data_IF_412325017406
#
_entry.id   IF_412325017406
#
_cell.length_a   1.000
_cell.length_b   1.000
_cell.length_c   1.000
_cell.angle_alpha   90.00
_cell.angle_beta   90.00
_cell.angle_gamma   90.00
#
_symmetry.space_group_name_H-M   'P 1'
#
loop_
_entity.id
_entity.type
_entity.pdbx_description
1 polymer ?
#
# COMPACT_ATOMS: atom_id res chain seq x y z
N UNK A 1 7.27 -3.12 -18.91
CA UNK A 1 8.64 -2.43 -19.39
C UNK A 1 8.69 -0.74 -18.70
N UNK A 2 9.98 -1.18 -17.76
CA UNK A 2 11.04 -0.67 -17.11
C UNK A 2 10.72 1.22 -16.51
N UNK A 3 10.72 1.25 -15.64
CA UNK A 3 11.01 2.55 -14.91
C UNK A 3 12.56 2.83 -14.85
N UNK A 4 13.32 2.68 -16.08
CA UNK A 4 14.70 2.95 -15.79
C UNK A 4 15.52 3.99 -16.46
N UNK A 5 14.66 4.58 -17.20
CA UNK A 5 14.93 5.78 -17.98
C UNK A 5 14.30 7.21 -16.97
N UNK A 6 16.05 7.97 -16.46
CA UNK A 6 15.71 9.26 -15.78
C UNK A 6 14.80 10.43 -16.11
N UNK A 7 14.61 10.39 -17.66
CA UNK A 7 13.42 11.54 -17.92
C UNK A 7 12.26 10.81 -18.33
N UNK A 8 11.66 9.45 -17.63
CA UNK A 8 10.21 9.37 -17.46
C UNK A 8 9.70 9.73 -15.91
N UNK A 9 10.73 9.60 -15.16
CA UNK A 9 10.56 9.63 -13.76
C UNK A 9 9.85 11.38 -13.10
N UNK A 10 9.88 11.66 -11.93
CA UNK A 10 9.57 13.16 -11.57
C UNK A 10 9.52 12.45 -9.81
N UNK A 11 10.86 13.64 -9.37
CA UNK A 11 11.10 13.77 -7.63
C UNK A 11 10.04 14.79 -7.56
N UNK A 12 8.87 14.15 -6.55
CA UNK A 12 8.15 14.62 -5.88
C UNK A 12 8.45 14.94 -4.16
N UNK A 13 7.99 15.75 -4.03
CA UNK A 13 8.14 16.44 -2.22
C UNK A 13 6.85 15.94 -1.74
N UNK A 14 6.90 15.06 -0.85
CA UNK A 14 6.04 14.98 0.32
C UNK A 14 6.13 15.57 1.36
N UNK A 15 4.76 15.66 2.34
CA UNK A 15 5.03 16.11 3.94
C UNK A 15 6.08 17.58 4.44
N UNK A 16 5.80 18.30 3.42
CA UNK A 16 6.03 19.38 3.17
C UNK A 16 7.51 19.66 2.83
N UNK A 17 8.18 18.62 1.56
CA UNK A 17 9.55 18.56 1.83
C UNK A 17 10.56 17.62 2.75
N UNK A 18 9.91 16.97 4.11
CA UNK A 18 10.36 16.20 4.56
C UNK A 18 10.88 14.78 3.91
N UNK A 19 10.06 14.29 2.75
CA UNK A 19 10.41 12.68 1.87
C UNK A 19 10.46 13.66 0.21
N UNK A 20 11.04 12.85 -0.56
CA UNK A 20 11.57 12.66 -1.58
C UNK A 20 11.17 11.62 -2.21
N UNK A 21 10.35 11.68 -3.03
CA UNK A 21 9.72 10.28 -3.64
C UNK A 21 9.83 10.36 -5.02
N UNK A 22 10.79 9.59 -6.26
CA UNK A 22 10.71 9.34 -7.40
C UNK A 22 9.60 8.43 -7.62
N UNK A 23 9.00 8.82 -9.00
CA UNK A 23 7.59 8.31 -9.03
C UNK A 23 7.76 8.38 -10.74
N UNK A 24 7.07 7.65 -11.54
CA UNK A 24 6.59 7.56 -12.82
C UNK A 24 6.19 8.46 -13.39
N UNK A 25 6.74 9.34 -14.02
CA UNK A 25 5.63 10.68 -15.06
C UNK A 25 4.21 10.10 -15.27
N UNK A 26 4.00 8.82 -15.83
CA UNK A 26 2.88 7.99 -16.61
C UNK A 26 2.28 6.75 -15.70
N UNK A 27 1.56 6.17 -15.55
CA UNK A 27 1.14 4.91 -14.68
C UNK A 27 0.77 5.15 -13.19
N UNK A 28 0.96 4.61 -12.18
CA UNK A 28 0.47 4.76 -10.66
C UNK A 28 1.02 5.88 -10.22
N UNK A 29 0.64 6.88 -9.59
CA UNK A 29 1.24 7.95 -8.55
C UNK A 29 0.60 8.13 -6.83
N UNK A 30 1.53 7.89 -6.29
CA UNK A 30 0.83 7.93 -5.09
C UNK A 30 0.24 9.66 -4.81
N UNK A 31 -1.01 10.10 -4.38
CA UNK A 31 -1.71 11.25 -3.99
C UNK A 31 -2.30 11.50 -2.31
N UNK A 32 -2.77 11.39 -1.63
CA UNK A 32 -2.89 12.05 -0.33
C UNK A 32 -2.95 10.23 0.09
N UNK A 33 -3.78 9.46 -0.28
CA UNK A 33 -4.03 8.25 0.16
C UNK A 33 -3.14 7.89 1.15
N UNK A 34 -1.91 7.52 0.66
CA UNK A 34 -0.36 7.09 1.38
C UNK A 34 -0.20 8.04 2.83
N UNK A 35 -0.63 9.01 2.31
CA UNK A 35 -0.25 10.39 3.44
C UNK A 35 -1.34 10.13 4.99
N UNK A 36 -2.74 9.91 4.27
CA UNK A 36 -3.62 9.34 5.40
C UNK A 36 -3.76 7.93 5.98
N UNK A 37 -3.38 7.20 4.89
CA UNK A 37 -3.14 5.87 5.23
C UNK A 37 -1.80 5.11 6.31
N UNK A 38 -0.67 6.13 6.30
CA UNK A 38 0.26 6.32 7.22
C UNK A 38 0.39 6.99 8.58
N UNK A 39 -0.94 8.62 8.16
CA UNK A 39 -1.30 9.19 9.44
C UNK A 39 -1.97 8.64 10.41
N UNK A 40 -2.68 7.45 10.23
CA UNK A 40 -3.63 6.75 10.82
C UNK A 40 -3.21 5.67 11.92
N UNK A 41 -1.69 4.72 11.57
CA UNK A 41 -1.32 4.45 12.37
C UNK A 41 -1.20 4.70 13.55
N UNK A 42 -1.30 3.94 14.63
CA UNK A 42 -0.96 3.99 16.24
C UNK A 42 0.59 3.65 15.88
N UNK A 43 1.04 4.57 16.39
CA UNK A 43 2.81 4.67 16.55
C UNK A 43 3.37 3.97 18.03
N UNK A 44 2.63 3.96 18.86
CA UNK A 44 2.49 3.25 20.47
C UNK A 44 2.89 1.71 20.06
N UNK A 45 2.36 1.27 18.57
CA UNK A 45 2.29 -0.21 18.85
C UNK A 45 3.29 -0.35 17.80
N UNK A 46 3.90 -0.10 17.39
CA UNK A 46 5.14 -0.08 16.11
C UNK A 46 6.39 -0.36 16.49
N UNK A 47 6.68 -1.59 16.22
CA UNK A 47 8.32 -2.03 16.00
C UNK A 47 8.71 -2.68 14.58
N UNK A 48 7.70 -3.33 13.82
CA UNK A 48 7.91 -3.97 12.27
C UNK A 48 6.96 -3.92 12.06
N UNK A 49 7.09 -3.21 10.48
CA UNK A 49 6.09 -2.90 9.89
C UNK A 49 6.35 -3.83 8.11
N UNK A 50 4.97 -4.11 7.59
CA UNK A 50 5.20 -4.45 6.48
C UNK A 50 4.12 -4.26 5.30
N UNK A 51 4.61 -3.44 4.35
CA UNK A 51 3.53 -2.66 3.27
C UNK A 51 3.84 -3.34 2.61
N UNK A 52 2.12 -4.03 2.11
CA UNK A 52 1.69 -5.19 0.90
C UNK A 52 1.21 -4.72 0.08
N UNK A 53 2.15 -4.78 -1.34
CA UNK A 53 1.60 -3.97 -2.71
C UNK A 53 2.77 -2.14 -2.43
N UNK A 54 3.57 -2.74 -1.90
CA UNK A 54 4.09 -1.51 -1.55
C UNK A 54 4.33 0.25 -2.45
N UNK A 55 4.63 -0.80 -3.71
CA UNK A 55 4.73 0.57 -4.65
C UNK A 55 6.27 1.33 -4.70
N UNK A 56 5.98 2.36 -4.94
CA UNK A 56 7.34 3.37 -4.86
C UNK A 56 7.46 3.83 -3.29
N UNK A 57 6.97 2.68 -2.72
CA UNK A 57 7.29 2.97 -0.75
C UNK A 57 6.50 3.80 -0.22
N UNK A 58 5.70 4.80 -0.86
CA UNK A 58 4.82 6.03 -0.71
C UNK A 58 4.53 5.77 0.91
N UNK A 59 3.84 5.14 1.20
CA UNK A 59 2.87 4.80 2.75
C UNK A 59 3.72 4.09 3.53
N UNK A 60 4.87 3.23 3.47
CA UNK A 60 5.78 3.23 3.98
C UNK A 60 6.64 3.94 4.60
N UNK A 61 7.25 4.79 3.99
CA UNK A 61 8.42 6.50 4.53
C UNK A 61 7.40 7.28 4.71
N UNK A 62 6.24 7.60 4.01
CA UNK A 62 5.50 8.42 4.81
C UNK A 62 5.25 8.07 6.48
N UNK A 63 5.11 6.85 6.99
CA UNK A 63 5.31 6.49 8.42
C UNK A 63 6.45 6.56 8.69
N UNK A 64 7.38 6.14 8.50
CA UNK A 64 8.69 6.19 9.17
C UNK A 64 9.30 7.70 8.87
N UNK A 65 8.62 8.67 8.13
CA UNK A 65 9.01 10.33 8.31
C UNK A 65 8.35 10.55 9.97
N UNK A 66 7.00 9.93 9.93
CA UNK A 66 6.89 10.16 11.05
C UNK A 66 7.19 9.75 12.80
N UNK A 67 7.86 8.50 11.96
CA UNK A 67 7.92 7.28 13.64
C UNK A 67 9.65 6.97 13.09
N UNK A 68 10.62 7.53 13.40
CA UNK A 68 11.85 6.88 13.49
C UNK A 68 12.18 5.83 14.10
N UNK A 69 12.74 4.96 13.73
CA UNK A 69 13.30 3.58 14.65
C UNK A 69 12.25 2.34 14.06
N UNK A 70 11.30 2.17 13.10
CA UNK A 70 10.49 1.44 12.57
C UNK A 70 11.72 0.47 11.76
N UNK A 71 11.25 -1.12 11.85
CA UNK A 71 11.66 -2.21 10.84
C UNK A 71 11.02 -2.15 9.48
N UNK A 72 11.23 -1.73 8.76
CA UNK A 72 10.52 -1.33 7.65
C UNK A 72 10.65 -2.66 6.52
N UNK A 73 9.68 -3.26 6.13
CA UNK A 73 9.75 -3.90 4.86
C UNK A 73 8.38 -4.06 4.07
N UNK A 74 8.73 -3.61 2.89
CA UNK A 74 7.80 -3.43 1.20
C UNK A 74 8.16 -4.82 0.74
N UNK A 75 6.42 -5.34 -0.09
CA UNK A 75 6.68 -6.20 -0.87
C UNK A 75 5.42 -5.48 -2.08
N UNK A 76 6.18 -6.03 -3.54
CA UNK A 76 5.93 -5.13 -4.92
C UNK A 76 6.10 -6.33 -5.72
N UNK A 77 4.86 -6.25 -6.56
CA UNK A 77 4.68 -7.32 -7.29
C UNK A 77 5.46 -7.02 -8.65
N UNK A 78 5.35 -5.40 -8.82
CA UNK A 78 6.13 -4.76 -10.13
C UNK A 78 7.71 -4.60 -9.53
N UNK A 79 8.57 -5.36 -10.35
CA UNK A 79 9.87 -5.07 -9.89
C UNK A 79 10.60 -3.30 -10.35
N UNK A 80 9.77 -2.64 -11.36
CA UNK A 80 10.40 -1.77 -11.60
C UNK A 80 9.70 -0.47 -10.73
N UNK A 81 8.56 -0.88 -9.75
CA UNK A 81 8.03 -0.31 -8.57
C UNK A 81 8.80 -0.28 -7.66
N UNK A 82 9.18 -1.71 -6.98
CA UNK A 82 10.43 -2.07 -6.01
C UNK A 82 12.01 -1.58 -6.15
N UNK A 83 11.91 -1.59 -7.20
CA UNK A 83 13.43 -0.59 -7.74
C UNK A 83 13.29 0.50 -7.28
N UNK A 84 11.98 1.60 -7.71
CA UNK A 84 11.72 2.66 -6.99
C UNK A 84 11.72 2.87 -5.48
N UNK A 85 10.99 1.70 -4.80
CA UNK A 85 10.95 1.51 -3.52
C UNK A 85 12.73 1.55 -2.98
N UNK A 86 13.17 1.17 -3.65
CA UNK A 86 14.56 0.79 -2.91
C UNK A 86 15.10 2.13 -2.94
N UNK A 87 15.28 2.94 -4.35
CA UNK A 87 15.64 3.98 -4.64
C UNK A 87 15.46 5.26 -3.63
N UNK A 88 13.95 5.17 -3.71
CA UNK A 88 13.02 6.17 -2.37
C UNK A 88 13.51 5.77 -1.37
N UNK A 89 14.05 5.14 -0.88
CA UNK A 89 15.15 4.64 0.50
C UNK A 89 16.10 5.01 0.86
N UNK A 90 17.11 5.35 -0.62
CA UNK A 90 18.39 5.23 -0.11
C UNK A 90 18.19 7.10 0.14
N UNK A 91 17.07 7.47 -1.38
CA UNK A 91 17.39 8.96 -1.04
C UNK A 91 16.91 9.64 -0.09
N UNK A 92 15.95 8.75 1.04
CA UNK A 92 15.64 9.45 2.38
C UNK A 92 16.51 8.90 3.69
N UNK A 93 17.67 8.29 3.28
CA UNK A 93 18.53 7.70 4.29
C UNK A 93 17.83 6.46 5.11
N UNK A 94 16.86 5.91 4.43
CA UNK A 94 15.43 5.07 5.05
C UNK A 94 16.68 3.80 5.04
N UNK A 95 16.38 3.06 6.33
CA UNK A 95 16.65 1.17 5.95
C UNK A 95 15.09 0.65 5.55
N UNK A 96 15.34 0.07 4.58
CA UNK A 96 13.87 -0.76 4.18
C UNK A 96 14.23 -1.66 3.19
N UNK A 97 13.75 -3.04 3.69
CA UNK A 97 13.60 -4.25 3.50
C UNK A 97 13.03 -4.26 1.97
N UNK A 98 13.23 -4.28 0.91
CA UNK A 98 12.32 -4.13 -0.62
C UNK A 98 12.20 -5.46 -1.12
N UNK A 99 10.83 -6.10 -1.17
CA UNK A 99 10.88 -7.74 -1.81
C UNK A 99 9.99 -7.49 -3.43
N UNK A 100 10.54 -8.21 -4.38
CA UNK A 100 10.07 -7.85 -5.55
C UNK A 100 8.91 -9.46 -5.39
N UNK A 101 7.91 -9.58 -5.10
CA UNK A 101 7.35 -10.54 -4.71
C UNK A 101 5.59 -10.50 -4.96
N UNK A 102 5.11 -11.48 -5.27
CA UNK A 102 3.58 -11.58 -5.07
C UNK A 102 3.02 -12.12 -4.13
N UNK A 103 2.18 -11.01 -3.40
CA UNK A 103 1.69 -11.22 -2.02
C UNK A 103 1.02 -12.32 -1.72
N UNK A 104 0.62 -12.95 -2.62
CA UNK A 104 -0.29 -14.58 -2.40
C UNK A 104 0.84 -15.68 -2.28
N UNK A 105 2.05 -15.07 -2.80
CA UNK A 105 3.33 -15.95 -3.13
C UNK A 105 4.67 -15.67 -2.34
N UNK A 106 4.30 -15.44 -1.13
CA UNK A 106 5.21 -14.59 -0.50
C UNK A 106 6.34 -15.67 -0.44
N UNK A 107 7.86 -15.06 -0.47
CA UNK A 107 9.04 -15.48 0.08
C UNK A 107 9.16 -16.77 1.41
N UNK A 108 9.82 -17.99 1.33
CA UNK A 108 9.51 -18.38 2.41
C UNK A 108 10.21 -17.79 3.45
N UNK A 109 11.14 -17.01 3.96
CA UNK A 109 11.58 -15.90 5.37
C UNK A 109 10.09 -14.91 5.24
N UNK A 110 9.79 -14.12 4.56
CA UNK A 110 8.54 -13.33 4.65
C UNK A 110 7.35 -14.54 5.56
N UNK A 111 7.22 -15.77 4.78
CA UNK A 111 6.22 -16.17 5.31
C UNK A 111 6.09 -16.66 6.87
N UNK A 112 7.67 -16.80 7.50
CA UNK A 112 7.55 -17.28 8.53
C UNK A 112 8.20 -15.84 9.83
N UNK A 113 7.97 -14.62 9.27
CA UNK A 113 8.18 -13.72 9.95
C UNK A 113 6.36 -13.32 10.53
N UNK A 114 6.60 -12.30 11.28
CA UNK A 114 5.16 -11.44 12.16
C UNK A 114 5.51 -10.15 12.19
N UNK A 115 4.69 -9.34 11.82
CA UNK A 115 5.07 -7.67 12.37
C UNK A 115 3.75 -6.97 12.80
N UNK A 116 4.41 -5.92 13.42
CA UNK A 116 3.18 -5.73 14.81
C UNK A 116 2.31 -4.31 13.52
N UNK A 117 2.34 -3.90 12.69
CA UNK A 117 2.05 -3.62 11.61
C UNK A 117 1.77 -4.23 10.14
N UNK A 118 0.74 -4.03 9.88
CA UNK A 118 0.95 -4.52 8.31
C UNK A 118 0.06 -3.06 7.62
N UNK A 119 0.51 -2.57 6.95
CA UNK A 119 0.11 -1.54 5.72
C UNK A 119 -0.66 -2.31 4.36
N UNK A 120 -1.79 -1.29 4.06
CA UNK A 120 -2.26 -2.26 2.51
C UNK A 120 -2.79 -0.75 1.89
N UNK A 121 -2.46 -0.43 0.37
CA UNK A 121 -3.09 0.55 -0.95
C UNK A 121 -3.72 -0.06 -1.77
N UNK A 122 -4.71 -1.18 -1.77
CA UNK A 122 -4.73 -1.61 -3.06
C UNK A 122 -5.60 -1.10 -3.87
N UNK A 123 -4.78 -0.98 -5.07
CA UNK A 123 -5.49 -0.61 -6.58
C UNK A 123 -6.98 -0.59 -6.14
N UNK A 124 -7.74 0.70 -6.46
CA UNK A 124 -9.27 0.77 -6.38
C UNK A 124 -10.20 0.17 -7.43
N UNK A 125 -9.39 -0.14 -8.62
CA UNK A 125 -10.00 -0.71 -9.67
C UNK A 125 -10.94 -1.95 -9.32
N UNK A 126 -12.02 -2.36 -9.95
CA UNK A 126 -12.80 -3.41 -10.07
C UNK A 126 -12.63 -4.46 -11.37
N UNK A 127 -12.38 -5.29 -11.62
CA UNK A 127 -12.45 -6.16 -12.71
C UNK A 127 -13.63 -6.06 -13.57
N UNK A 128 -13.58 -5.39 -14.69
CA UNK A 128 -15.06 -5.31 -15.27
C UNK A 128 -15.76 -3.66 -15.44
N UNK A 129 -15.62 -3.13 -14.71
CA UNK A 129 -15.56 -1.29 -14.16
C UNK A 129 -14.80 -0.64 -15.53
N UNK A 130 -14.31 -1.24 -16.78
CA UNK A 130 -13.63 -0.11 -17.63
C UNK A 130 -15.15 -0.40 -19.12
N UNK A 131 -15.32 0.97 -18.92
CA UNK A 131 -15.67 1.32 -20.43
C UNK A 131 -14.66 0.95 -21.76
N UNK A 132 -15.15 0.33 -22.77
CA UNK A 132 -14.39 -0.13 -23.81
C UNK A 132 -13.76 0.33 -24.92
N UNK A 133 -13.80 2.44 -24.37
CA UNK A 133 -13.47 3.26 -25.04
C UNK A 133 -12.20 3.36 -25.23
N UNK A 134 -11.22 3.21 -23.81
CA UNK A 134 -10.34 3.66 -24.26
C UNK A 134 -8.92 3.02 -23.77
N UNK A 135 -8.62 2.47 -24.49
CA UNK A 135 -6.70 1.79 -23.81
C UNK A 135 -7.37 -0.13 -24.04
N UNK A 136 -7.11 -0.69 -25.42
CA UNK A 136 -7.10 -1.81 -25.39
C UNK A 136 -6.12 -2.87 -25.25
N UNK A 137 -4.89 -2.16 -24.55
CA UNK A 137 -3.34 -2.65 -24.87
C UNK A 137 -3.25 -2.63 -22.72
N UNK A 138 -3.79 -1.76 -22.31
CA UNK A 138 -3.25 -1.29 -20.76
C UNK A 138 -4.18 -2.26 -19.82
N UNK A 139 -5.56 -2.24 -20.76
CA UNK A 139 -6.32 -2.76 -19.56
C UNK A 139 -6.27 -4.25 -19.34
N UNK A 140 -5.79 -4.77 -20.45
CA UNK A 140 -6.01 -6.50 -20.63
C UNK A 140 -4.62 -6.83 -19.60
N UNK A 141 -3.55 -6.30 -19.67
CA UNK A 141 -2.52 -6.58 -19.01
C UNK A 141 -2.62 -6.35 -17.16
N UNK A 142 -3.64 -5.38 -16.86
CA UNK A 142 -4.06 -4.60 -15.67
C UNK A 142 -4.92 -5.63 -14.98
N UNK A 143 -5.86 -5.95 -15.96
CA UNK A 143 -7.04 -6.74 -15.77
C UNK A 143 -6.97 -8.30 -15.30
N UNK A 144 -5.88 -8.77 -16.15
CA UNK A 144 -5.52 -10.23 -15.67
C UNK A 144 -4.77 -10.24 -14.50
N UNK A 145 -4.14 -9.26 -13.56
CA UNK A 145 -3.71 -9.51 -12.53
C UNK A 145 -4.01 -8.71 -11.21
N UNK A 146 -5.62 -8.67 -10.93
CA UNK A 146 -6.11 -7.47 -10.39
C UNK A 146 -5.93 -8.83 -8.83
N UNK A 147 -5.32 -8.97 -7.79
CA UNK A 147 -5.23 -9.96 -6.47
C UNK A 147 -6.80 -9.20 -5.80
N UNK A 148 -7.53 -10.37 -5.40
CA UNK A 148 -8.68 -9.43 -5.04
C UNK A 148 -8.49 -9.21 -3.59
N UNK A 149 -9.26 -8.59 -2.52
CA UNK A 149 -9.18 -7.90 -1.61
C UNK A 149 -8.94 -8.68 -0.17
N UNK A 150 -9.88 -9.93 -0.56
CA UNK A 150 -9.92 -11.32 0.50
C UNK A 150 -8.34 -11.37 0.47
N UNK A 151 -7.62 -11.44 -0.67
CA UNK A 151 -6.18 -11.96 -0.40
C UNK A 151 -5.20 -11.16 0.15
N UNK A 152 -5.23 -9.98 -0.03
CA UNK A 152 -4.68 -8.92 0.87
C UNK A 152 -4.93 -9.19 2.19
N UNK A 153 -6.67 -8.99 2.57
CA UNK A 153 -6.63 -9.49 3.86
C UNK A 153 -6.20 -10.87 4.47
N UNK A 154 -6.06 -11.75 4.17
CA UNK A 154 -5.64 -13.54 4.15
C UNK A 154 -4.50 -13.41 4.61
N UNK A 155 -3.43 -12.58 2.84
CA UNK A 155 -1.89 -12.20 3.80
C UNK A 155 -1.93 -11.53 5.11
N UNK A 156 -2.43 -10.53 5.08
CA UNK A 156 -2.36 -10.01 6.27
C UNK A 156 -2.51 -10.74 7.26
N UNK A 157 -3.53 -10.69 7.55
CA UNK A 157 -3.77 -11.76 8.81
C UNK A 157 -2.74 -13.21 9.07
N UNK A 158 -2.28 -13.99 7.99
CA UNK A 158 -1.22 -14.88 8.34
C UNK A 158 0.11 -13.73 8.59
N UNK A 159 0.31 -12.67 8.63
CA UNK A 159 1.56 -12.03 8.75
C UNK A 159 1.38 -11.01 9.75
N UNK A 160 0.33 -10.97 10.40
CA UNK A 160 -0.05 -10.09 11.49
C UNK A 160 0.69 -11.11 12.92
N UNK A 161 1.34 -10.29 13.67
CA UNK A 161 1.96 -10.68 15.08
C UNK A 161 0.65 -10.68 15.80
N UNK A 162 0.92 -11.22 17.34
CA UNK A 162 -0.22 -11.48 18.15
C UNK A 162 -0.43 -10.22 18.58
N UNK A 163 -1.77 -9.24 18.67
CA UNK A 163 -2.17 -7.88 18.71
C UNK A 163 -1.59 -7.03 17.98
N UNK A 164 -1.29 -7.46 16.84
CA UNK A 164 -0.66 -6.72 15.63
C UNK A 164 -1.97 -6.28 14.96
N UNK A 165 -1.86 -5.28 14.05
CA UNK A 165 -2.68 -3.97 13.35
C UNK A 165 -2.97 -4.37 11.95
N UNK A 166 -3.64 -4.55 11.35
CA UNK A 166 -3.94 -4.25 9.45
C UNK A 166 -4.14 -3.04 9.53
N UNK A 167 -3.49 -1.54 8.59
CA UNK A 167 -4.43 -0.87 7.83
C UNK A 167 -4.31 -0.98 6.66
N UNK A 168 -5.84 -0.74 6.20
CA UNK A 168 -6.04 -0.71 4.91
C UNK A 168 -7.02 0.39 4.61
N UNK A 169 -6.73 0.98 3.18
CA UNK A 169 -7.22 1.91 2.57
C UNK A 169 -8.23 1.59 1.35
N UNK A 170 -9.04 2.54 1.25
CA UNK A 170 -10.12 1.77 0.18
C UNK A 170 -11.31 2.57 -0.49
N UNK A 171 -12.06 2.33 -1.66
CA UNK A 171 -13.22 3.25 -1.78
C UNK A 171 -14.19 2.79 -0.62
N UNK A 172 -15.01 3.89 -0.14
CA UNK A 172 -16.04 3.56 0.52
C UNK A 172 -17.26 2.38 0.80
N UNK A 173 -17.07 2.34 -0.66
CA UNK A 173 -18.02 1.55 -1.54
C UNK A 173 -17.84 -0.02 -1.34
N UNK A 174 -16.20 -0.03 -1.14
CA UNK A 174 -15.85 -1.48 -1.03
C UNK A 174 -15.39 -1.98 0.31
N UNK A 175 -15.95 -1.48 1.28
CA UNK A 175 -16.08 -1.32 2.86
C UNK A 175 -17.08 -3.01 3.13
N UNK A 176 -18.31 -3.10 2.16
CA UNK A 176 -18.77 -4.44 2.39
C UNK A 176 -18.25 -5.92 2.08
N UNK A 177 -17.27 -5.69 1.07
CA UNK A 177 -16.18 -6.59 0.81
C UNK A 177 -14.94 -6.83 1.26
N UNK A 178 -14.35 -5.87 2.32
CA UNK A 178 -13.40 -5.63 3.62
C UNK A 178 -13.81 -6.38 4.32
N UNK A 179 -15.46 -5.94 5.07
CA UNK A 179 -15.30 -6.34 6.20
C UNK A 179 -15.69 -8.30 5.83
N UNK A 180 -16.48 -8.23 4.81
CA UNK A 180 -16.69 -9.83 4.66
C UNK A 180 -15.43 -10.61 4.90
N UNK A 181 -14.10 -9.82 4.28
CA UNK A 181 -12.71 -10.64 4.19
C UNK A 181 -12.63 -10.47 5.68
N UNK A 182 -12.19 -9.89 6.72
CA UNK A 182 -12.09 -10.02 7.83
C UNK A 182 -12.43 -11.06 8.80
N UNK A 183 -14.41 -11.51 8.25
CA UNK A 183 -14.42 -12.63 9.10
C UNK A 183 -13.81 -13.79 9.20
N UNK A 184 -13.96 -14.10 10.47
CA UNK A 184 -12.89 -15.15 11.13
C UNK A 184 -11.90 -14.83 10.72
N UNK A 185 -11.23 -13.90 10.57
CA UNK A 185 -9.40 -13.75 10.41
C UNK A 185 -9.20 -12.51 11.17
N UNK A 186 -9.90 -11.51 11.32
CA UNK A 186 -9.24 -10.37 12.44
C UNK A 186 -10.66 -10.08 13.07
N UNK A 187 -10.29 -9.59 13.77
CA UNK A 187 -11.05 -8.76 14.93
C UNK A 187 -10.65 -7.56 15.56
N UNK A 188 -11.52 -7.01 16.66
CA UNK A 188 -11.94 -5.77 16.98
C UNK A 188 -11.68 -4.61 15.48
N UNK A 189 -12.81 -5.21 14.30
CA UNK A 189 -12.31 -3.94 13.25
C UNK A 189 -13.05 -2.80 13.24
N UNK A 190 -12.38 -2.11 13.23
CA UNK A 190 -12.57 -0.40 13.69
C UNK A 190 -12.78 0.43 11.96
N UNK A 191 -13.45 0.93 11.35
CA UNK A 191 -13.44 2.09 10.43
C UNK A 191 -13.22 3.17 10.41
N UNK A 192 -12.39 4.09 9.94
CA UNK A 192 -11.97 5.52 10.01
C UNK A 192 -12.66 6.20 8.54
N UNK A 193 -13.92 6.74 8.61
CA UNK A 193 -14.39 7.43 7.22
C UNK A 193 -13.35 8.48 7.03
N UNK A 194 -13.23 8.80 5.55
CA UNK A 194 -12.70 9.73 5.41
C UNK A 194 -13.40 10.46 3.89
N UNK A 195 -13.62 12.06 4.13
CA UNK A 195 -14.44 12.67 3.25
C UNK A 195 -13.28 13.79 2.59
N UNK A 196 -13.31 14.21 1.26
CA UNK A 196 -12.60 14.96 0.82
C UNK A 196 -12.95 16.80 1.51
N UNK A 197 -14.25 16.88 1.94
CA UNK A 197 -14.73 18.28 2.70
C UNK A 197 -15.33 18.04 3.49
N UNK A 198 -15.37 18.87 4.36
CA UNK A 198 -16.80 18.80 5.47
C UNK A 198 -18.29 18.66 4.92
N UNK A 199 -19.10 17.96 5.23
CA UNK A 199 -20.48 17.99 5.08
C UNK A 199 -20.83 17.09 3.74
N UNK A 200 -19.59 16.53 3.30
CA UNK A 200 -20.02 14.93 2.18
C UNK A 200 -19.73 14.09 2.55
N UNK A 201 -20.25 12.77 1.96
CA UNK A 201 -20.21 11.57 1.83
C UNK A 201 -18.64 10.99 1.90
N UNK A 202 -18.11 10.18 3.19
CA UNK A 202 -16.76 9.82 2.49
C UNK A 202 -16.85 9.11 1.47
N UNK A 203 -15.85 9.20 0.50
CA UNK A 203 -15.60 8.23 -0.15
C UNK A 203 -14.59 7.16 -0.36
N UNK A 204 -14.01 7.44 0.32
CA UNK A 204 -12.73 6.46 1.20
C UNK A 204 -12.86 6.07 2.49
N UNK A 205 -12.46 5.25 3.06
CA UNK A 205 -12.11 4.08 3.96
C UNK A 205 -11.11 3.55 4.98
N UNK A 206 -10.72 3.75 5.65
CA UNK A 206 -9.34 3.12 6.30
C UNK A 206 -9.85 2.50 7.20
N UNK A 207 -10.03 1.11 7.65
CA UNK A 207 -9.58 -0.02 8.12
C UNK A 207 -8.93 -0.39 8.63
N UNK A 208 -8.53 -0.51 9.88
CA UNK A 208 -7.86 -1.27 11.31
C UNK A 208 -8.68 -1.81 12.36
#
# INVERSE_FOLDING_TARGET
MIVSDASSLSCDAFLGGRLKLWQPKSGYRAGIDPVLLAASVDVRQAGTVLDLGCGAGAVLFCLAARCPGLSLTGVELQAGYADLARRNAEENGLAARIETADLTRLPTALRQERFDIILANPPYFRPGAHSPAQDTGRSRALGEMETPLSDWIETAAQRLAPKGWLYMIQLAERLPEMLSACEGRLGSVEVLPLAGRAGRAPDRGILR
#
